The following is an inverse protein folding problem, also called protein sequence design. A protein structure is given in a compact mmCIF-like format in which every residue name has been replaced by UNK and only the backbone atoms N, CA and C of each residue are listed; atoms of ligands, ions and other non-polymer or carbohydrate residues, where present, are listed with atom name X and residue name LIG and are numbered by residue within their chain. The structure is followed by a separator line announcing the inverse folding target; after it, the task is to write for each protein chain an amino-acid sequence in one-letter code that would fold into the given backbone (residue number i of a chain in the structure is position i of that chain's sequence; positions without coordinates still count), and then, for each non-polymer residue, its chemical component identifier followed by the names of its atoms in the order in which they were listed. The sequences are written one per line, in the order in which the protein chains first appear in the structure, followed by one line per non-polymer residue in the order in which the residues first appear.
data_IF_227989717865
#
_entry.id   IF_227989717865
#
_cell.length_a   1.000
_cell.length_b   1.000
_cell.length_c   1.000
_cell.angle_alpha   90.00
_cell.angle_beta   90.00
_cell.angle_gamma   90.00
#
_symmetry.space_group_name_H-M   'P 1'
#
loop_
_entity.id
_entity.type
_entity.pdbx_description
1 polymer ?
#
# COMPACT_ATOMS: atom_id res chain seq x y z
N UNK A 1 -27.79 -11.27 4.76
CA UNK A 1 -27.34 -9.72 4.91
C UNK A 1 -26.07 -9.74 4.09
N UNK A 2 -25.89 -9.50 2.70
CA UNK A 2 -24.57 -9.15 2.35
C UNK A 2 -23.93 -7.61 2.73
N UNK A 3 -23.08 -7.83 4.02
CA UNK A 3 -21.89 -6.95 4.34
C UNK A 3 -21.19 -6.73 2.46
N UNK A 4 -21.80 -5.96 2.23
CA UNK A 4 -21.05 -5.27 1.59
C UNK A 4 -19.66 -4.45 1.72
N UNK A 5 -18.69 -5.50 1.61
CA UNK A 5 -17.37 -4.72 2.06
C UNK A 5 -17.29 -3.38 1.82
N UNK A 6 -17.40 -2.24 2.34
CA UNK A 6 -17.51 -1.03 1.53
C UNK A 6 -15.60 -0.75 1.61
N UNK A 7 -15.52 -0.31 0.73
CA UNK A 7 -13.98 0.23 -0.04
C UNK A 7 -13.70 1.61 0.62
N UNK A 8 -12.86 1.39 2.03
CA UNK A 8 -12.56 2.79 1.87
C UNK A 8 -11.89 3.69 1.40
N UNK A 9 -12.45 4.84 1.53
CA UNK A 9 -12.05 6.11 1.15
C UNK A 9 -10.48 6.31 0.67
N UNK A 10 -10.24 6.77 0.09
CA UNK A 10 -8.48 7.16 -0.65
C UNK A 10 -8.53 8.25 1.26
N UNK A 11 -8.66 8.98 1.79
CA UNK A 11 -8.90 10.36 3.15
C UNK A 11 -8.92 9.29 3.95
N UNK A 12 -9.96 7.96 3.99
CA UNK A 12 -9.79 7.21 5.32
C UNK A 12 -8.59 6.02 5.18
N UNK A 13 -7.76 5.80 4.19
CA UNK A 13 -6.45 5.01 3.77
C UNK A 13 -5.85 5.96 4.75
N UNK A 14 -5.50 7.15 3.88
CA UNK A 14 -4.36 8.48 4.56
C UNK A 14 -4.33 8.48 5.84
N UNK A 15 -5.82 8.29 6.50
CA UNK A 15 -6.10 8.63 7.85
C UNK A 15 -4.69 7.51 8.64
N UNK A 16 -5.72 6.19 8.26
CA UNK A 16 -5.03 4.84 8.67
C UNK A 16 -3.26 4.91 8.25
N UNK A 17 -2.94 5.35 7.58
CA UNK A 17 -1.35 5.17 6.94
C UNK A 17 -0.83 6.45 7.90
N UNK A 18 -1.14 7.17 8.20
CA UNK A 18 -0.76 8.50 9.41
C UNK A 18 -0.78 7.83 10.54
N UNK A 19 -1.72 7.21 11.31
CA UNK A 19 -1.52 6.49 12.33
C UNK A 19 -0.66 5.53 12.39
N UNK A 20 -0.43 4.80 10.88
CA UNK A 20 -0.10 3.43 10.95
C UNK A 20 1.86 3.84 11.44
N UNK A 21 2.03 4.70 10.39
CA UNK A 21 3.22 5.31 10.22
C UNK A 21 4.15 5.53 11.60
N UNK A 22 3.06 6.15 12.77
CA UNK A 22 3.41 6.22 14.36
C UNK A 22 3.33 4.77 14.76
N UNK A 23 3.02 4.02 14.38
CA UNK A 23 2.75 3.03 15.58
C UNK A 23 3.61 1.79 14.57
N UNK A 24 3.36 1.17 13.53
CA UNK A 24 3.60 -0.28 13.20
C UNK A 24 4.32 0.69 11.30
N UNK A 25 5.57 0.84 11.17
CA UNK A 25 5.60 1.43 9.86
C UNK A 25 5.93 0.42 8.59
N UNK A 26 5.22 -0.96 9.03
CA UNK A 26 4.96 -2.34 7.90
C UNK A 26 3.71 -2.08 7.43
N UNK A 27 3.01 -2.11 8.26
CA UNK A 27 1.20 -1.69 8.03
C UNK A 27 1.06 0.06 7.60
N UNK A 28 1.97 0.62 7.74
CA UNK A 28 1.59 2.12 6.90
C UNK A 28 2.79 1.69 5.77
N UNK A 29 3.52 1.03 5.33
CA UNK A 29 3.89 0.36 3.92
C UNK A 29 2.89 -0.32 2.89
N UNK A 30 2.16 -1.33 3.80
CA UNK A 30 0.78 -1.93 3.30
C UNK A 30 -0.44 -0.71 2.99
N UNK A 31 -0.51 -0.17 3.66
CA UNK A 31 -1.30 0.94 3.64
C UNK A 31 -1.31 1.94 2.26
N UNK A 32 0.07 2.51 2.37
CA UNK A 32 0.47 3.41 1.22
C UNK A 32 0.09 2.39 -0.52
N UNK A 33 1.00 1.49 -0.56
CA UNK A 33 0.51 0.35 -1.53
C UNK A 33 -1.36 0.60 -1.94
N UNK A 34 -2.08 0.26 -0.55
CA UNK A 34 -3.25 0.29 -1.12
C UNK A 34 -3.93 1.53 -1.46
N UNK A 35 -3.81 2.66 -1.25
CA UNK A 35 -3.66 4.01 -1.09
C UNK A 35 -3.40 4.36 -2.60
N UNK A 36 -2.22 3.91 -3.27
CA UNK A 36 -1.48 4.03 -4.52
C UNK A 36 -2.77 3.13 -5.70
N UNK A 37 -3.15 1.82 -5.31
CA UNK A 37 -3.84 1.25 -6.03
C UNK A 37 -5.35 1.93 -6.21
N UNK A 38 -5.80 2.51 -4.85
CA UNK A 38 -7.24 2.78 -5.10
C UNK A 38 -7.01 4.61 -5.64
N UNK A 39 -6.11 5.10 -5.52
CA UNK A 39 -5.90 6.32 -6.24
C UNK A 39 -5.49 6.16 -7.74
N UNK A 40 -4.70 5.05 -8.24
CA UNK A 40 -5.00 4.50 -9.96
C UNK A 40 -6.12 4.30 -10.38
N UNK A 41 -6.78 3.60 -9.68
CA UNK A 41 -8.42 2.97 -9.95
C UNK A 41 -8.79 4.23 -10.08
N UNK A 42 -9.11 5.24 -9.23
CA UNK A 42 -9.89 6.48 -9.36
C UNK A 42 -9.12 7.30 -10.36
N UNK A 43 -8.10 7.31 -11.26
CA UNK A 43 -8.13 7.79 -12.39
C UNK A 43 -6.81 8.86 -12.13
N UNK A 44 -6.36 9.32 -10.03
CA UNK A 44 -5.28 9.92 -10.01
C UNK A 44 -4.43 9.19 -10.18
N UNK A 45 -3.52 9.33 -11.49
CA UNK A 45 -2.32 8.66 -11.37
C UNK A 45 -0.98 10.12 -10.83
N UNK A 46 -1.35 11.04 -10.82
CA UNK A 46 -0.35 12.56 -10.08
C UNK A 46 0.25 11.72 -8.53
N UNK A 47 -1.16 11.60 -7.87
CA UNK A 47 -1.15 11.36 -6.49
C UNK A 47 -1.15 9.69 -5.87
N UNK A 48 -1.43 8.90 -6.84
CA UNK A 48 -1.07 8.09 -7.05
C UNK A 48 0.37 7.65 -6.79
N UNK A 49 1.43 8.17 -7.82
CA UNK A 49 2.56 7.86 -7.66
C UNK A 49 3.50 8.94 -6.52
N UNK A 50 3.40 10.08 -5.86
CA UNK A 50 3.35 10.04 -4.84
C UNK A 50 3.49 9.23 -3.96
N UNK A 51 2.17 8.14 -3.81
CA UNK A 51 2.37 7.14 -2.78
C UNK A 51 2.84 6.06 -2.81
N UNK A 52 3.20 5.68 -4.20
CA UNK A 52 4.17 5.13 -4.89
C UNK A 52 5.44 4.78 -4.30
N UNK A 53 5.66 6.36 -4.28
CA UNK A 53 7.66 6.73 -3.90
C UNK A 53 7.09 6.86 -2.20
N UNK A 54 6.43 6.85 -1.36
CA UNK A 54 5.97 6.87 -0.26
C UNK A 54 6.18 5.39 0.09
N UNK A 55 5.35 4.47 -0.20
CA UNK A 55 5.75 3.18 -0.13
C UNK A 55 7.00 2.28 -0.46
N UNK A 56 7.62 3.17 -1.76
CA UNK A 56 8.90 2.61 -1.56
C UNK A 56 9.87 2.82 -0.52
N UNK A 57 10.02 4.38 -0.23
CA UNK A 57 10.93 5.16 0.74
C UNK A 57 10.53 3.97 1.83
N UNK A 58 9.42 3.37 2.50
CA UNK A 58 9.33 3.09 3.62
C UNK A 58 10.23 1.76 3.37
N UNK A 59 9.57 1.04 2.23
CA UNK A 59 10.12 -0.67 2.22
C UNK A 59 12.08 -0.31 2.22
N UNK A 60 12.81 0.83 1.59
CA UNK A 60 14.13 0.59 1.34
C UNK A 60 14.60 0.95 2.69
N UNK A 61 13.55 1.14 3.73
CA UNK A 61 13.78 1.01 5.26
C UNK A 61 14.12 -0.29 5.95
N UNK A 62 13.28 -1.54 5.23
CA UNK A 62 13.24 -2.59 5.54
C UNK A 62 14.12 -4.05 4.89
N UNK A 63 14.53 -4.61 5.71
CA UNK A 63 16.00 -5.57 4.89
C UNK A 63 14.63 -6.62 4.17
N UNK A 64 14.82 -6.74 2.42
CA UNK A 64 14.35 -7.71 1.64
C UNK A 64 14.96 -8.61 1.30
N UNK A 65 15.61 -9.45 2.25
CA UNK A 65 16.41 -10.56 2.21
C UNK A 65 16.08 -11.77 2.05
N UNK A 66 15.04 -11.94 2.87
CA UNK A 66 14.14 -13.41 3.03
C UNK A 66 12.55 -13.08 2.27
N UNK A 67 11.75 -13.67 2.09
CA UNK A 67 9.89 -13.41 1.88
C UNK A 67 9.15 -13.31 3.04
N UNK A 68 9.30 -14.15 4.07
CA UNK A 68 9.20 -13.25 5.55
C UNK A 68 9.21 -12.04 5.44
N UNK A 69 10.38 -11.53 5.79
CA UNK A 69 10.32 -9.80 5.76
C UNK A 69 9.00 -9.11 4.63
N UNK A 70 9.50 -9.27 3.48
CA UNK A 70 8.21 -8.64 2.54
C UNK A 70 7.09 -9.37 2.37
N UNK A 71 6.77 -10.34 3.27
CA UNK A 71 5.50 -11.17 3.33
C UNK A 71 4.26 -10.14 4.21
N UNK A 72 3.39 -9.64 3.10
CA UNK A 72 2.19 -9.12 3.81
C UNK A 72 1.60 -9.89 5.01
N UNK A 73 1.18 -9.02 5.87
CA UNK A 73 1.04 -9.59 7.30
C UNK A 73 -0.74 -9.23 6.99
N UNK A 74 -1.29 -8.86 6.37
CA UNK A 74 -2.83 -8.21 5.72
C UNK A 74 -3.54 -8.78 4.27
N UNK A 75 -4.41 -9.79 4.28
CA UNK A 75 -5.05 -9.88 2.95
C UNK A 75 -5.54 -8.49 2.18
N UNK A 76 -6.19 -7.92 3.03
CA UNK A 76 -6.62 -6.31 2.05
C UNK A 76 -6.43 -5.11 3.44
N UNK A 77 -6.59 -4.21 2.78
CA UNK A 77 -6.65 -2.99 3.55
C UNK A 77 -7.86 -1.95 3.32
N UNK A 78 -8.57 -1.27 3.99
CA UNK A 78 -9.78 -1.13 3.55
C UNK A 78 -10.63 -1.02 2.18
N UNK A 79 -10.30 -2.91 2.26
CA UNK A 79 -11.16 -3.44 1.16
C UNK A 79 -10.26 -3.55 -0.32
N UNK A 80 -9.17 -2.96 -0.25
CA UNK A 80 -7.85 -2.90 -1.43
C UNK A 80 -7.28 -4.19 -0.83
N UNK A 81 -7.16 -5.68 -2.04
CA UNK A 81 -6.45 -6.63 -1.63
C UNK A 81 -4.86 -6.32 -2.08
N UNK A 82 -4.29 -6.69 -1.06
CA UNK A 82 -2.60 -6.66 -1.02
C UNK A 82 -2.02 -8.24 -1.74
N UNK A 83 -0.76 -7.97 -2.24
CA UNK A 83 0.32 -9.16 -2.63
C UNK A 83 0.32 -9.77 -1.75
N UNK A 84 0.28 -10.72 -1.95
CA UNK A 84 1.25 -11.54 -0.74
C UNK A 84 2.79 -11.22 0.26
N UNK A 85 3.47 -10.51 -1.11
CA UNK A 85 4.44 -10.09 -1.09
C UNK A 85 4.58 -8.42 -1.20
N UNK A 86 5.37 -7.64 -0.50
CA UNK A 86 5.41 -6.33 -0.43
C UNK A 86 6.55 -6.11 -0.94
N UNK A 87 7.49 -5.77 -1.99
CA UNK A 87 8.86 -4.89 -2.20
C UNK A 87 8.67 -4.21 -3.15
N UNK A 88 9.99 -3.36 -3.29
CA UNK A 88 9.76 -2.18 -4.41
C UNK A 88 9.79 -3.08 -5.49
N UNK A 89 10.03 -4.45 -5.92
CA UNK A 89 9.95 -5.12 -7.60
C UNK A 89 8.30 -5.27 -7.75
N UNK A 90 7.45 -5.92 -6.63
CA UNK A 90 6.28 -5.61 -6.99
C UNK A 90 5.73 -4.63 -7.21
N UNK A 91 6.28 -3.45 -6.67
CA UNK A 91 5.26 -2.44 -6.65
C UNK A 91 5.54 -1.23 -8.01
N UNK A 92 7.06 -1.99 -8.41
CA UNK A 92 7.03 -1.30 -9.91
C UNK A 92 6.90 -2.15 -11.03
N UNK A 93 6.21 -3.43 -10.83
CA UNK A 93 5.63 -4.53 -11.65
C UNK A 93 4.35 -3.75 -11.76
N UNK A 94 3.64 -3.33 -10.62
CA UNK A 94 2.15 -2.85 -10.48
C UNK A 94 2.10 -1.77 -11.25
N UNK A 95 2.79 -1.03 -10.88
CA UNK A 95 2.42 0.82 -11.41
C UNK A 95 3.52 1.11 -12.87
N UNK A 96 4.48 0.19 -12.78
CA UNK A 96 5.03 0.19 -13.90
C UNK A 96 6.47 1.19 -13.43
N UNK A 97 7.35 1.44 -14.88
CA UNK A 97 8.36 2.52 -15.06
C UNK A 97 7.74 3.73 -14.28
N UNK A 98 6.71 4.07 -13.95
CA UNK A 98 6.34 5.54 -13.27
C UNK A 98 6.53 5.86 -11.34
N UNK A 99 7.21 4.51 -11.01
CA UNK A 99 7.52 4.80 -9.78
C UNK A 99 9.43 4.72 -9.78
#
# INVERSE_FOLDING_TARGET
MTSTTRLASPAELEAAFQQELATDRWAAAETAYALALRLRDAGEWDTSREWVKQCLQLLEGFPTETEDQVATKRTAVGGVPLPNYLHAGVVRERFGELA
#
